data_IF_403548181673
#
_entry.id   IF_403548181673
#
_cell.length_a   1.000
_cell.length_b   1.000
_cell.length_c   1.000
_cell.angle_alpha   90.00
_cell.angle_beta   90.00
_cell.angle_gamma   90.00
#
_symmetry.space_group_name_H-M   'P 1'
#
loop_
_entity.id
_entity.type
_entity.pdbx_description
1 polymer ?
#
# COMPACT_ATOMS: atom_id res chain seq x y z
N UNK A 1 -29.12 -42.43 63.79
CA UNK A 1 -29.28 -41.07 64.10
C UNK A 1 -28.81 -40.35 63.14
N UNK A 2 -30.06 -39.13 62.72
CA UNK A 2 -29.67 -38.33 61.69
C UNK A 2 -28.84 -36.91 61.55
N UNK A 3 -28.39 -36.73 60.85
CA UNK A 3 -27.94 -35.37 60.26
C UNK A 3 -27.45 -35.18 58.81
N UNK A 4 -26.95 -33.85 58.34
CA UNK A 4 -28.36 -32.76 58.43
C UNK A 4 -28.03 -32.31 56.59
N UNK A 5 -28.81 -32.13 56.04
CA UNK A 5 -29.23 -31.62 54.64
C UNK A 5 -28.82 -30.07 54.82
N UNK A 6 -27.70 -29.39 53.84
CA UNK A 6 -27.77 -27.87 53.43
C UNK A 6 -27.77 -27.95 51.83
N UNK A 7 -27.92 -28.25 51.09
CA UNK A 7 -27.85 -27.57 49.33
C UNK A 7 -27.86 -25.95 49.53
N UNK A 8 -27.37 -25.65 48.18
CA UNK A 8 -26.90 -24.49 47.39
C UNK A 8 -25.97 -23.23 47.75
N UNK A 9 -25.53 -22.68 46.93
CA UNK A 9 -25.38 -22.31 45.80
C UNK A 9 -24.49 -21.56 45.29
N UNK A 10 -24.26 -21.39 43.35
CA UNK A 10 -22.98 -20.86 42.71
C UNK A 10 -22.04 -20.28 43.15
N UNK A 11 -21.04 -20.68 42.87
CA UNK A 11 -20.08 -19.92 42.29
C UNK A 11 -20.00 -20.47 40.28
N UNK A 12 -20.76 -19.52 39.85
CA UNK A 12 -20.60 -20.03 38.48
C UNK A 12 -19.14 -18.85 38.38
N UNK A 13 -18.32 -20.08 37.94
CA UNK A 13 -16.83 -19.34 37.19
C UNK A 13 -17.12 -19.28 36.14
N UNK A 14 -17.79 -18.32 35.22
CA UNK A 14 -17.23 -17.86 33.69
C UNK A 14 -16.15 -17.89 33.87
N UNK A 15 -15.44 -18.70 32.88
CA UNK A 15 -14.12 -18.76 32.19
C UNK A 15 -14.15 -17.98 31.23
N UNK A 16 -14.65 -16.71 31.42
CA UNK A 16 -14.53 -15.36 30.00
C UNK A 16 -13.20 -14.87 29.46
N UNK A 17 -12.25 -16.12 28.89
CA UNK A 17 -11.16 -15.94 28.72
C UNK A 17 -10.93 -16.65 27.02
N UNK A 18 -11.90 -16.42 26.07
CA UNK A 18 -11.51 -17.05 25.19
C UNK A 18 -12.23 -16.56 23.93
N UNK A 19 -12.45 -15.16 23.52
CA UNK A 19 -12.41 -14.06 22.33
C UNK A 19 -11.68 -12.94 22.36
N UNK A 20 -10.73 -13.06 23.46
CA UNK A 20 -9.57 -11.67 23.20
C UNK A 20 -8.82 -11.57 22.34
N UNK A 21 -8.17 -12.72 21.80
CA UNK A 21 -7.08 -13.57 21.57
C UNK A 21 -6.99 -12.92 19.64
N UNK A 22 -7.77 -13.28 19.29
CA UNK A 22 -8.01 -12.89 17.74
C UNK A 22 -7.83 -11.68 16.92
N UNK A 23 -8.86 -10.36 17.79
CA UNK A 23 -8.60 -9.13 17.15
C UNK A 23 -7.01 -8.21 17.33
N UNK A 24 -6.18 -9.04 18.65
CA UNK A 24 -5.07 -8.45 18.82
C UNK A 24 -3.87 -8.99 17.43
N UNK A 25 -4.60 -10.56 17.24
CA UNK A 25 -3.94 -10.85 16.24
C UNK A 25 -4.11 -10.38 14.54
N UNK A 26 -5.54 -10.09 14.19
CA UNK A 26 -5.83 -9.38 13.24
C UNK A 26 -5.15 -8.42 13.08
N UNK A 27 -5.16 -7.33 14.40
CA UNK A 27 -4.27 -5.82 13.65
C UNK A 27 -3.03 -6.05 13.49
N UNK A 28 -2.33 -7.09 14.03
CA UNK A 28 -1.01 -7.59 14.10
C UNK A 28 -0.70 -7.70 12.12
N UNK A 29 -1.43 -8.82 11.83
CA UNK A 29 -1.19 -9.69 10.64
C UNK A 29 -1.66 -8.51 9.54
N UNK A 30 -2.72 -7.67 9.73
CA UNK A 30 -2.99 -6.24 8.71
C UNK A 30 -1.64 -5.41 9.07
N UNK A 31 -1.38 -5.01 9.92
CA UNK A 31 -0.46 -4.22 10.15
C UNK A 31 0.76 -5.18 9.29
N UNK A 32 1.30 -5.60 9.73
CA UNK A 32 2.39 -6.90 8.69
C UNK A 32 2.15 -7.21 7.58
N UNK A 33 1.12 -7.14 6.51
CA UNK A 33 0.75 -6.77 5.33
C UNK A 33 1.04 -5.44 5.00
N UNK A 34 0.50 -4.38 5.49
CA UNK A 34 0.63 -2.64 4.96
C UNK A 34 2.68 -3.03 5.15
N UNK A 35 2.78 -2.91 5.95
CA UNK A 35 4.18 -2.92 6.46
C UNK A 35 5.08 -3.35 4.90
N UNK A 36 5.01 -4.62 4.82
CA UNK A 36 5.72 -5.73 3.80
C UNK A 36 5.22 -4.74 2.18
N UNK A 37 3.42 -4.39 2.08
CA UNK A 37 3.25 -3.32 1.12
C UNK A 37 4.17 -2.31 0.62
N UNK A 38 4.07 -1.34 1.92
CA UNK A 38 5.06 -0.35 1.96
C UNK A 38 6.55 -0.35 1.19
N UNK A 39 7.07 -1.44 1.65
CA UNK A 39 8.42 -1.40 0.94
C UNK A 39 8.26 -1.85 -0.50
N UNK A 40 7.36 -3.08 -0.85
CA UNK A 40 7.46 -3.22 -2.45
C UNK A 40 6.91 -1.37 -3.07
N UNK A 41 5.48 -1.02 -2.47
CA UNK A 41 5.90 0.47 -2.88
C UNK A 41 6.50 0.93 -3.09
N UNK A 42 7.51 1.04 -2.05
CA UNK A 42 9.13 2.51 -2.28
C UNK A 42 9.85 1.61 -3.08
N UNK A 43 10.30 0.73 -3.42
CA UNK A 43 10.89 -0.20 -4.24
C UNK A 43 10.12 -0.26 -5.65
N UNK A 44 9.08 0.06 -6.18
CA UNK A 44 8.59 0.34 -7.31
C UNK A 44 8.63 1.26 -7.83
N UNK A 45 8.39 2.76 -6.81
CA UNK A 45 8.99 3.54 -7.07
C UNK A 45 10.03 4.12 -7.40
N UNK A 46 11.09 3.66 -6.67
CA UNK A 46 12.62 3.73 -6.90
C UNK A 46 12.83 3.07 -8.41
N UNK A 47 12.38 1.90 -8.80
CA UNK A 47 12.60 1.21 -10.05
C UNK A 47 12.17 2.24 -11.11
N UNK A 48 10.87 3.04 -10.79
CA UNK A 48 9.97 3.56 -11.78
C UNK A 48 10.88 4.65 -11.93
N UNK A 49 11.54 5.76 -11.43
CA UNK A 49 12.63 6.62 -10.93
C UNK A 49 13.75 6.51 -12.15
N UNK A 50 14.42 5.78 -11.82
CA UNK A 50 15.29 4.69 -12.36
C UNK A 50 15.03 4.54 -13.82
N UNK A 51 14.47 3.94 -14.51
CA UNK A 51 14.17 3.99 -15.34
C UNK A 51 13.53 5.33 -16.59
N UNK A 52 12.96 5.87 -15.88
CA UNK A 52 12.69 7.31 -16.39
C UNK A 52 14.20 7.92 -16.70
N UNK A 53 15.03 8.06 -15.76
CA UNK A 53 16.21 8.61 -16.18
C UNK A 53 16.93 8.20 -17.22
N UNK A 54 17.01 6.56 -17.11
CA UNK A 54 17.36 5.56 -18.57
C UNK A 54 16.55 5.95 -20.07
N UNK A 55 15.72 6.45 -20.09
CA UNK A 55 14.61 6.57 -21.22
C UNK A 55 14.57 8.08 -21.60
N UNK A 56 15.11 8.57 -20.90
CA UNK A 56 15.76 10.46 -21.21
C UNK A 56 16.84 9.90 -22.09
N UNK A 57 17.77 9.77 -21.57
CA UNK A 57 19.16 9.52 -22.23
C UNK A 57 19.17 8.23 -23.39
N UNK A 58 18.54 7.41 -23.43
CA UNK A 58 17.52 6.59 -24.81
C UNK A 58 17.35 7.11 -25.46
N UNK A 59 16.66 8.18 -25.37
CA UNK A 59 16.09 9.29 -26.87
C UNK A 59 16.65 9.74 -27.03
N UNK A 60 17.72 10.61 -26.13
CA UNK A 60 18.50 11.66 -26.74
C UNK A 60 19.81 10.77 -27.74
N UNK A 61 20.25 10.09 -27.30
CA UNK A 61 20.86 8.62 -28.17
C UNK A 61 20.34 8.33 -29.29
N UNK A 62 19.15 7.92 -29.41
CA UNK A 62 18.32 7.41 -30.85
C UNK A 62 17.83 8.65 -31.76
N UNK A 63 17.98 9.96 -30.87
CA UNK A 63 17.97 10.85 -31.57
C UNK A 63 18.63 11.54 -32.16
N UNK A 64 20.16 11.54 -31.58
CA UNK A 64 21.34 12.18 -31.80
C UNK A 64 21.08 13.60 -31.82
N UNK A 65 20.45 14.26 -30.71
CA UNK A 65 19.89 15.84 -30.56
C UNK A 65 19.60 15.81 -29.20
N UNK A 66 19.11 17.10 -29.37
CA UNK A 66 17.72 17.46 -27.82
C UNK A 66 16.64 16.68 -28.16
N UNK A 67 15.65 16.57 -27.02
CA UNK A 67 14.30 16.45 -26.81
C UNK A 67 13.07 17.25 -28.19
N UNK A 68 12.35 16.59 -28.37
CA UNK A 68 11.44 17.57 -29.46
C UNK A 68 10.22 16.97 -28.40
N UNK A 69 9.20 17.76 -29.06
CA UNK A 69 7.74 18.78 -28.36
C UNK A 69 6.79 16.99 -27.98
N UNK A 70 7.34 16.02 -28.98
CA UNK A 70 6.73 14.79 -28.74
C UNK A 70 7.03 14.01 -27.63
N UNK A 71 8.58 14.05 -27.31
CA UNK A 71 9.33 13.52 -26.08
C UNK A 71 8.77 14.41 -24.61
N UNK A 72 8.54 15.76 -24.80
CA UNK A 72 8.75 16.50 -23.75
C UNK A 72 7.17 16.19 -23.32
N UNK A 73 6.08 15.39 -24.04
CA UNK A 73 4.80 15.32 -23.33
C UNK A 73 5.08 14.14 -22.58
N UNK A 74 6.01 13.15 -23.39
CA UNK A 74 5.72 11.62 -22.76
C UNK A 74 6.54 11.95 -21.42
N UNK A 75 7.24 12.68 -21.75
CA UNK A 75 8.20 12.72 -19.92
C UNK A 75 7.13 13.72 -18.97
N UNK A 76 6.30 14.72 -19.71
CA UNK A 76 5.70 15.22 -18.74
C UNK A 76 4.67 14.39 -18.04
N UNK A 77 3.78 13.11 -18.62
CA UNK A 77 2.96 12.24 -18.70
C UNK A 77 3.89 11.25 -17.37
N UNK A 78 5.00 10.90 -17.37
CA UNK A 78 5.70 10.24 -16.65
C UNK A 78 5.94 10.96 -15.47
N UNK A 79 6.35 12.08 -15.23
CA UNK A 79 6.22 12.98 -14.02
C UNK A 79 5.15 13.20 -13.28
N UNK A 80 4.06 13.16 -14.41
CA UNK A 80 2.85 13.37 -13.23
C UNK A 80 2.45 11.84 -12.59
N UNK A 81 3.14 10.41 -13.25
CA UNK A 81 2.84 9.38 -12.65
C UNK A 81 3.34 9.02 -11.34
N UNK A 82 4.51 9.77 -11.63
CA UNK A 82 5.81 9.72 -10.13
C UNK A 82 5.51 10.30 -9.08
N UNK A 83 4.58 11.65 -9.47
CA UNK A 83 3.82 12.69 -8.22
C UNK A 83 2.84 11.47 -7.62
N UNK A 84 1.75 11.05 -8.15
CA UNK A 84 0.69 9.93 -8.44
C UNK A 84 1.52 8.62 -6.99
N UNK A 85 2.92 8.59 -7.33
CA UNK A 85 3.19 7.42 -6.86
C UNK A 85 3.32 8.12 -5.12
N UNK A 86 4.25 9.39 -5.38
CA UNK A 86 4.41 9.96 -3.99
C UNK A 86 3.24 10.21 -3.53
N UNK A 87 2.51 10.89 -3.87
CA UNK A 87 0.96 10.46 -3.15
C UNK A 87 0.61 9.44 -2.41
N UNK A 88 0.69 8.30 -3.15
CA UNK A 88 0.17 6.87 -2.47
C UNK A 88 1.31 6.63 -1.64
N UNK A 89 1.95 7.00 -1.47
CA UNK A 89 3.32 6.72 -1.18
C UNK A 89 3.21 7.07 0.68
N UNK A 90 2.62 8.54 1.05
CA UNK A 90 2.46 9.53 1.30
C UNK A 90 1.17 8.78 2.58
N UNK A 91 0.03 8.68 1.37
CA UNK A 91 -1.41 8.34 2.05
C UNK A 91 -0.94 6.88 2.80
N UNK A 92 -0.34 6.21 2.61
CA UNK A 92 0.41 4.59 3.10
C UNK A 92 0.67 4.87 4.10
N UNK A 93 1.88 5.72 4.58
CA UNK A 93 2.43 6.36 5.92
C UNK A 93 1.39 6.59 7.23
N UNK A 94 0.57 7.52 6.42
CA UNK A 94 -0.27 7.94 7.33
C UNK A 94 -1.29 6.71 7.40
N UNK A 95 -1.91 5.91 7.11
CA UNK A 95 -2.60 4.46 7.41
C UNK A 95 -1.81 3.54 8.09
N UNK A 96 -0.55 3.24 7.68
CA UNK A 96 0.49 3.19 8.46
C UNK A 96 0.61 3.52 10.64
N UNK A 97 0.52 4.62 10.40
CA UNK A 97 0.72 5.45 11.51
C UNK A 97 -0.94 5.43 12.40
N UNK A 98 -1.86 5.60 11.61
CA UNK A 98 -3.35 4.93 12.28
C UNK A 98 -3.24 3.78 12.73
N UNK A 99 -3.14 2.92 12.09
CA UNK A 99 -2.99 1.07 12.19
C UNK A 99 -2.23 0.93 13.62
N UNK A 100 -0.97 1.49 13.42
CA UNK A 100 -0.01 1.34 14.77
C UNK A 100 -0.46 2.38 16.16
N UNK A 101 -1.23 3.42 15.83
CA UNK A 101 -1.95 3.95 16.93
C UNK A 101 -2.54 2.93 17.71
N UNK A 102 -3.67 2.25 16.69
CA UNK A 102 -4.69 1.27 16.97
C UNK A 102 -4.11 0.40 17.55
N UNK A 103 -3.26 -0.28 17.14
CA UNK A 103 -2.53 -1.69 17.76
C UNK A 103 -2.01 -1.14 19.47
N UNK A 104 -1.79 0.15 19.09
CA UNK A 104 -1.32 0.77 20.98
C UNK A 104 -2.44 0.71 21.77
N UNK A 105 -3.62 1.29 20.98
CA UNK A 105 -4.46 1.48 21.62
C UNK A 105 -5.37 0.46 22.07
N UNK A 106 -5.38 -0.68 21.62
CA UNK A 106 -5.36 -2.01 21.49
C UNK A 106 -4.90 -2.36 22.79
N UNK A 107 -3.38 -2.58 22.75
CA UNK A 107 -2.80 -3.47 24.01
C UNK A 107 -2.53 -2.36 25.33
N UNK A 108 -3.02 -1.10 25.44
CA UNK A 108 -3.15 -0.57 26.42
C UNK A 108 -4.85 -0.52 26.98
N UNK A 109 -5.62 -1.62 26.57
CA UNK A 109 -6.83 -1.11 26.85
C UNK A 109 -7.79 0.41 26.77
N UNK A 110 -7.17 1.05 26.53
CA UNK A 110 -7.76 2.64 26.31
C UNK A 110 -9.03 2.88 25.41
N UNK A 111 -9.27 2.02 24.54
CA UNK A 111 -10.78 2.18 23.81
C UNK A 111 -11.87 0.72 23.78
N UNK A 112 -12.60 1.23 23.84
CA UNK A 112 -13.54 0.19 23.21
C UNK A 112 -13.06 -0.50 22.41
N UNK A 113 -13.79 -2.00 22.59
CA UNK A 113 -13.50 -3.37 21.71
C UNK A 113 -13.89 -3.01 20.41
N UNK A 114 -15.44 -2.35 20.44
CA UNK A 114 -16.42 -2.38 18.99
C UNK A 114 -16.11 -1.27 18.87
N UNK A 115 -15.53 0.07 18.95
CA UNK A 115 -14.80 0.82 18.01
C UNK A 115 -13.19 0.50 17.77
N UNK A 116 -12.64 0.33 18.55
CA UNK A 116 -11.18 -0.79 17.31
C UNK A 116 -11.56 -1.43 16.16
N UNK A 117 -12.48 -2.28 16.24
CA UNK A 117 -13.27 -3.54 15.33
C UNK A 117 -13.13 -2.03 14.12
N UNK A 118 -14.73 -1.10 14.57
CA UNK A 118 -14.84 -0.54 13.10
C UNK A 118 -13.66 0.41 12.48
N UNK A 119 -12.69 1.02 13.40
CA UNK A 119 -11.73 1.60 13.28
C UNK A 119 -10.91 1.05 12.15
N UNK A 120 -11.01 -0.53 12.70
CA UNK A 120 -10.03 -1.69 11.78
C UNK A 120 -10.20 -1.40 10.58
N UNK A 121 -12.04 -1.67 10.43
CA UNK A 121 -12.09 -2.24 8.93
C UNK A 121 -12.24 -1.02 8.33
N UNK A 122 -12.46 0.19 8.15
CA UNK A 122 -12.33 1.97 8.05
C UNK A 122 -10.74 1.37 7.42
N UNK A 123 -9.89 1.41 8.20
CA UNK A 123 -8.50 1.22 7.94
C UNK A 123 -7.72 0.19 6.69
N UNK A 124 -8.64 -0.85 7.16
CA UNK A 124 -8.56 -1.70 5.97
C UNK A 124 -8.85 -2.17 4.54
N UNK A 125 -10.15 -0.85 4.87
CA UNK A 125 -10.80 -0.60 3.42
C UNK A 125 -10.04 0.70 2.86
N UNK A 126 -9.52 1.66 3.41
CA UNK A 126 -8.71 2.21 3.06
C UNK A 126 -7.49 1.76 2.51
N UNK A 127 -6.61 0.63 2.61
CA UNK A 127 -5.93 0.22 2.53
C UNK A 127 -6.02 -0.40 0.95
N UNK A 128 -7.22 -1.07 1.37
CA UNK A 128 -7.29 -1.77 0.11
C UNK A 128 -7.62 -0.95 -1.16
N UNK A 129 -8.42 0.03 -1.22
CA UNK A 129 -8.59 1.28 -1.94
C UNK A 129 -7.21 1.68 -2.88
N UNK A 130 -6.11 1.95 -1.86
CA UNK A 130 -4.49 2.42 -1.78
C UNK A 130 -3.87 1.70 -2.67
N UNK A 131 -4.43 -0.59 -2.60
CA UNK A 131 -3.79 -1.09 -3.24
C UNK A 131 -3.95 -1.20 -4.58
N UNK A 132 -5.44 -1.03 -4.85
CA UNK A 132 -5.85 -0.82 -5.98
C UNK A 132 -5.48 0.46 -6.76
N UNK A 133 -5.55 1.48 -6.33
CA UNK A 133 -4.55 2.57 -7.04
C UNK A 133 -3.21 2.62 -7.52
N UNK A 134 -2.30 1.84 -6.66
CA UNK A 134 -1.22 1.78 -6.92
C UNK A 134 -0.71 0.34 -8.08
N UNK A 135 -1.80 -0.38 -7.90
CA UNK A 135 -1.91 -2.02 -9.20
C UNK A 135 -2.04 -0.91 -10.73
N UNK A 136 -3.32 0.02 -10.46
CA UNK A 136 -3.68 0.74 -11.89
C UNK A 136 -2.47 1.60 -12.00
N UNK A 137 -1.64 2.12 -11.39
CA UNK A 137 -0.30 2.78 -11.69
C UNK A 137 0.64 2.01 -12.10
N UNK A 138 0.67 1.01 -11.87
CA UNK A 138 1.74 0.01 -12.67
C UNK A 138 1.53 -0.36 -13.82
N UNK A 139 0.39 -0.70 -13.99
CA UNK A 139 -0.41 -1.20 -15.35
C UNK A 139 -0.41 0.42 -16.28
N UNK A 140 -0.33 1.44 -15.81
CA UNK A 140 -0.22 2.97 -16.79
C UNK A 140 1.14 3.25 -17.08
N UNK A 141 2.15 2.61 -16.20
CA UNK A 141 3.38 2.95 -16.48
C UNK A 141 3.72 1.52 -17.32
N UNK A 142 3.35 0.41 -17.49
CA UNK A 142 3.59 -0.61 -18.19
C UNK A 142 3.51 0.34 -19.62
N UNK A 143 2.66 0.86 -19.73
CA UNK A 143 1.25 1.26 -20.82
C UNK A 143 2.78 2.53 -21.32
N UNK A 144 3.17 3.23 -20.56
CA UNK A 144 4.13 3.97 -20.72
C UNK A 144 5.24 3.41 -21.40
N UNK A 145 5.70 2.99 -20.61
CA UNK A 145 7.36 2.26 -20.68
C UNK A 145 7.20 1.23 -22.56
N UNK A 146 5.65 0.78 -22.66
CA UNK A 146 5.35 0.33 -24.04
C UNK A 146 5.59 1.58 -25.41
N UNK A 147 4.57 2.48 -25.09
CA UNK A 147 4.74 4.11 -25.97
C UNK A 147 6.03 4.50 -25.92
N UNK A 148 6.95 4.32 -25.01
CA UNK A 148 8.39 5.00 -24.88
C UNK A 148 9.31 3.88 -26.29
N UNK A 149 9.25 2.75 -25.79
CA UNK A 149 9.76 1.95 -26.70
C UNK A 149 9.20 2.05 -27.97
N UNK A 150 7.79 2.31 -28.05
CA UNK A 150 7.70 2.00 -29.81
C UNK A 150 7.91 3.41 -30.26
N UNK A 151 7.94 4.92 -29.86
CA UNK A 151 8.52 5.67 -29.83
C UNK A 151 10.35 5.55 -30.54
N UNK A 152 11.26 4.87 -29.50
CA UNK A 152 12.27 4.77 -29.61
C UNK A 152 12.75 3.91 -31.39
N UNK A 153 12.10 3.22 -31.51
CA UNK A 153 12.25 2.14 -32.53
C UNK A 153 11.32 2.83 -34.13
N UNK A 154 10.58 4.00 -33.65
CA UNK A 154 10.43 4.78 -34.70
C UNK A 154 11.60 6.01 -35.57
N UNK A 155 12.09 6.00 -34.61
CA UNK A 155 13.05 7.19 -34.90
C UNK A 155 14.15 6.50 -35.18
N UNK A 156 14.28 5.43 -34.88
CA UNK A 156 15.61 4.59 -35.22
C UNK A 156 15.34 3.94 -36.38
N UNK A 157 14.20 3.77 -37.00
CA UNK A 157 13.99 3.31 -38.34
C UNK A 157 13.68 4.80 -39.55
N UNK A 158 13.99 5.69 -39.00
CA UNK A 158 13.77 6.79 -39.39
C UNK A 158 15.40 6.91 -40.04
N UNK A 159 15.82 7.05 -38.94
CA UNK A 159 17.29 7.69 -39.12
C UNK A 159 18.25 6.53 -40.24
N UNK A 160 18.07 5.50 -40.04
CA UNK A 160 18.53 4.37 -41.24
C UNK A 160 18.08 4.04 -42.45
N UNK A 161 17.15 4.86 -42.84
CA UNK A 161 16.89 4.88 -43.97
C UNK A 161 17.21 6.09 -45.06
#
# INVERSE_FOLDING_TARGET
MKSLTIILLSTLLLCSCKEDNSMGALLQALHGSMLEHDSILKVTHDRLNKKHEQWKIDYINARGGEMDSLHLKLEKAHDILLEKHDDIIDKHEVILRMHKRLIEKYNNGTLDQDFIKEEHKILEEEYKLMQIDHDQLIQDHAQLEKDHKDFIDEITLKNNK
#
